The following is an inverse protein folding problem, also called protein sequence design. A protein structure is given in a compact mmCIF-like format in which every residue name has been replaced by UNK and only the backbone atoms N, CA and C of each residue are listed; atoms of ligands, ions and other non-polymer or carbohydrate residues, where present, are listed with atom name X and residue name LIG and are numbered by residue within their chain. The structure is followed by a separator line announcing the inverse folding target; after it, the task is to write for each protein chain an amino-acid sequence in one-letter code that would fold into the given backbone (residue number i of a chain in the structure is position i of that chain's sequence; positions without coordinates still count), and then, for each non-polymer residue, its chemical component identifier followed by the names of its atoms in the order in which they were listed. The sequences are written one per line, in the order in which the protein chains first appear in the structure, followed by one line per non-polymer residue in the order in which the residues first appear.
data_IF_572167905278
#
_entry.id   IF_572167905278
#
_cell.length_a   1.000
_cell.length_b   1.000
_cell.length_c   1.000
_cell.angle_alpha   90.00
_cell.angle_beta   90.00
_cell.angle_gamma   90.00
#
_symmetry.space_group_name_H-M   'P 1'
#
loop_
_entity.id
_entity.type
_entity.pdbx_description
1 polymer ?
#
# COMPACT_ATOMS: atom_id res chain seq x y z
N UNK A 1 5.77 -18.98 28.71
CA UNK A 1 6.96 -19.71 27.81
C UNK A 1 8.45 -19.52 28.45
N UNK A 2 9.18 -20.63 28.32
CA UNK A 2 9.99 -21.11 29.94
C UNK A 2 11.23 -20.77 29.92
N UNK A 3 11.32 -19.97 30.79
CA UNK A 3 12.53 -19.14 31.55
C UNK A 3 14.05 -20.06 31.48
N UNK A 4 13.50 -21.49 31.98
CA UNK A 4 14.65 -22.26 31.19
C UNK A 4 15.53 -22.42 29.88
N UNK A 5 14.49 -22.08 29.01
CA UNK A 5 14.32 -22.19 27.73
C UNK A 5 15.17 -20.51 27.20
N UNK A 6 15.01 -19.96 27.86
CA UNK A 6 15.71 -18.74 27.87
C UNK A 6 16.85 -18.28 28.05
N UNK A 7 17.44 -18.95 29.50
CA UNK A 7 18.58 -18.96 29.88
C UNK A 7 19.28 -20.50 29.09
N UNK A 8 18.37 -21.36 28.70
CA UNK A 8 19.72 -21.92 27.63
C UNK A 8 19.90 -22.03 25.92
N UNK A 9 18.97 -20.36 25.39
CA UNK A 9 19.42 -20.18 24.41
C UNK A 9 20.01 -18.55 24.44
N UNK A 10 20.28 -17.99 25.95
CA UNK A 10 21.21 -16.94 26.02
C UNK A 10 22.49 -17.83 26.24
N UNK A 11 22.24 -18.66 26.70
CA UNK A 11 23.96 -19.22 27.14
C UNK A 11 24.42 -19.66 25.41
N UNK A 12 23.46 -20.40 24.61
CA UNK A 12 24.17 -20.74 23.72
C UNK A 12 24.38 -19.57 22.68
N UNK A 13 23.83 -18.54 22.54
CA UNK A 13 24.22 -17.32 21.97
C UNK A 13 25.53 -16.53 22.49
N UNK A 14 25.74 -16.49 23.54
CA UNK A 14 26.88 -15.73 24.46
C UNK A 14 28.12 -16.86 24.48
N UNK A 15 28.10 -17.94 24.45
CA UNK A 15 29.18 -19.08 23.72
C UNK A 15 29.33 -18.78 22.39
N UNK A 16 28.37 -18.72 21.36
CA UNK A 16 28.41 -18.46 20.03
C UNK A 16 29.68 -17.35 19.71
N UNK A 17 29.24 -15.91 20.56
CA UNK A 17 29.65 -14.64 20.06
C UNK A 17 31.46 -15.11 20.71
N UNK A 18 31.37 -15.95 21.97
CA UNK A 18 33.11 -16.22 21.95
C UNK A 18 33.76 -16.80 21.80
N UNK A 19 33.29 -17.69 20.65
CA UNK A 19 34.13 -18.83 19.94
C UNK A 19 34.45 -18.07 18.36
N UNK A 20 33.19 -17.31 17.99
CA UNK A 20 33.77 -16.85 16.58
C UNK A 20 33.77 -15.47 16.37
N UNK A 21 34.46 -14.23 17.49
CA UNK A 21 34.38 -13.14 17.24
C UNK A 21 34.46 -12.17 16.33
N UNK A 22 35.12 -12.67 15.40
CA UNK A 22 35.00 -12.24 13.95
C UNK A 22 34.21 -11.91 12.96
N UNK A 23 32.95 -13.02 13.13
CA UNK A 23 32.04 -12.93 12.24
C UNK A 23 30.86 -12.19 13.10
N UNK A 24 30.89 -12.21 14.46
CA UNK A 24 30.11 -11.18 15.38
C UNK A 24 30.10 -9.77 14.79
N UNK A 25 31.61 -9.49 15.15
CA UNK A 25 31.99 -8.22 14.58
C UNK A 25 31.53 -7.67 13.61
N UNK A 26 31.69 -8.47 12.54
CA UNK A 26 31.46 -8.16 11.10
C UNK A 26 30.10 -8.45 10.81
N UNK A 27 29.16 -9.09 11.32
CA UNK A 27 27.91 -9.22 11.13
C UNK A 27 27.54 -7.78 11.92
N UNK A 28 27.37 -7.75 13.32
CA UNK A 28 27.40 -6.60 14.26
C UNK A 28 26.76 -5.05 13.66
N UNK A 29 28.08 -4.72 12.53
CA UNK A 29 28.49 -3.69 11.68
C UNK A 29 27.42 -3.74 10.47
N UNK A 30 27.75 -4.54 9.99
CA UNK A 30 26.92 -4.83 8.69
C UNK A 30 25.58 -5.12 8.42
N UNK A 31 25.06 -5.30 9.89
CA UNK A 31 23.48 -5.52 9.53
C UNK A 31 23.22 -4.53 10.49
N UNK A 32 23.90 -3.94 10.66
CA UNK A 32 23.49 -2.44 11.51
C UNK A 32 21.98 -1.59 10.91
N UNK A 33 21.98 -1.28 9.69
CA UNK A 33 21.13 -1.06 8.78
C UNK A 33 19.70 -1.70 9.23
N UNK A 34 19.60 -3.01 8.91
CA UNK A 34 18.68 -3.55 9.32
C UNK A 34 17.99 -3.54 10.81
N UNK A 35 19.20 -3.65 11.61
CA UNK A 35 18.31 -2.97 13.24
C UNK A 35 17.73 -1.49 12.97
N UNK A 36 18.19 -0.83 12.09
CA UNK A 36 17.49 1.10 11.78
C UNK A 36 16.58 0.61 11.24
N UNK A 37 16.40 -0.05 10.34
CA UNK A 37 15.00 -0.87 9.46
C UNK A 37 14.11 -1.14 10.16
N UNK A 38 14.25 -2.35 11.22
CA UNK A 38 13.49 -2.84 12.07
C UNK A 38 12.94 -1.77 13.21
N UNK A 39 13.76 -0.75 13.61
CA UNK A 39 13.50 0.27 14.66
C UNK A 39 12.36 1.71 13.91
N UNK A 40 12.62 1.87 12.51
CA UNK A 40 12.15 2.68 11.74
C UNK A 40 10.79 2.24 11.48
N UNK A 41 10.44 0.89 11.09
CA UNK A 41 9.38 0.20 9.99
C UNK A 41 8.34 0.10 11.76
N UNK A 42 7.07 1.31 11.85
CA UNK A 42 6.03 0.94 12.62
C UNK A 42 5.11 0.54 11.60
N UNK A 43 4.51 -0.38 10.97
CA UNK A 43 3.93 -0.89 10.34
C UNK A 43 4.05 -2.56 11.11
N UNK A 44 2.40 -3.19 10.91
CA UNK A 44 2.17 -4.57 11.83
C UNK A 44 3.14 -5.12 11.13
N UNK A 45 3.51 -5.45 9.52
CA UNK A 45 4.05 -6.52 9.57
C UNK A 45 5.74 -6.55 8.85
N UNK A 46 6.39 -5.19 9.33
CA UNK A 46 7.30 -4.97 9.32
C UNK A 46 8.15 -5.24 7.36
N UNK A 47 7.40 -4.39 6.67
CA UNK A 47 7.83 -5.08 4.85
C UNK A 47 9.27 -4.38 4.81
N UNK A 48 9.44 -3.47 5.55
CA UNK A 48 10.75 -2.53 5.29
C UNK A 48 11.78 -3.37 6.26
N UNK A 49 11.29 -3.98 7.66
CA UNK A 49 12.55 -4.65 7.71
C UNK A 49 13.10 -5.60 7.00
N UNK A 50 11.71 -6.68 6.52
CA UNK A 50 12.39 -7.91 5.69
C UNK A 50 12.77 -7.67 4.43
N UNK A 51 12.55 -6.89 3.70
CA UNK A 51 13.14 -6.12 2.36
C UNK A 51 14.92 -5.80 2.76
N UNK A 52 14.86 -4.83 3.85
CA UNK A 52 16.19 -4.24 4.11
C UNK A 52 17.07 -5.74 4.54
N UNK A 53 16.20 -6.00 5.32
CA UNK A 53 16.90 -7.44 6.07
C UNK A 53 17.61 -8.31 4.96
N UNK A 54 16.72 -8.83 4.37
CA UNK A 54 17.32 -9.84 2.87
C UNK A 54 17.93 -9.40 2.29
N UNK A 55 18.35 -8.12 2.15
CA UNK A 55 19.20 -7.14 0.92
C UNK A 55 20.35 -7.17 1.40
N UNK A 56 20.54 -6.63 2.62
CA UNK A 56 21.46 -6.09 3.97
C UNK A 56 22.17 -7.48 3.94
N UNK A 57 21.75 -8.63 4.15
CA UNK A 57 22.09 -10.31 4.46
C UNK A 57 23.08 -10.21 3.34
N UNK A 58 22.82 -10.57 2.13
CA UNK A 58 23.15 -10.54 0.53
C UNK A 58 24.53 -9.59 0.41
N UNK A 59 24.25 -8.10 0.95
CA UNK A 59 25.84 -7.45 0.82
C UNK A 59 26.63 -7.43 1.22
N UNK A 60 25.99 -8.12 3.02
CA UNK A 60 27.53 -8.58 4.03
C UNK A 60 27.73 -10.24 3.19
N UNK A 61 27.42 -10.90 2.58
CA UNK A 61 27.77 -12.22 2.08
C UNK A 61 28.94 -12.17 1.51
N UNK A 62 29.51 -11.47 0.76
CA UNK A 62 31.17 -11.13 -0.15
C UNK A 62 31.46 -11.09 0.65
N UNK A 63 31.57 -10.03 1.86
CA UNK A 63 32.47 -9.66 2.98
C UNK A 63 33.08 -11.47 4.17
N UNK A 64 31.91 -11.92 4.52
CA UNK A 64 31.53 -13.36 5.09
C UNK A 64 32.12 -14.38 4.35
N UNK A 65 32.09 -14.03 2.66
CA UNK A 65 32.55 -15.35 2.14
C UNK A 65 34.05 -14.90 1.67
N UNK A 66 34.88 -13.98 2.11
CA UNK A 66 36.25 -13.30 2.09
C UNK A 66 36.51 -13.52 3.45
N UNK A 67 36.27 -13.44 4.57
CA UNK A 67 36.71 -13.81 6.21
C UNK A 67 36.81 -15.14 6.15
N UNK A 68 36.10 -16.14 5.70
CA UNK A 68 36.27 -17.27 5.83
C UNK A 68 36.95 -18.14 4.84
N UNK A 69 37.17 -17.17 3.82
CA UNK A 69 38.24 -18.02 2.76
C UNK A 69 39.66 -17.83 3.20
N UNK A 70 39.62 -16.47 4.15
CA UNK A 70 41.15 -15.40 4.45
C UNK A 70 41.15 -16.11 5.65
N UNK A 71 42.36 -15.38 6.10
CA UNK A 71 42.97 -15.80 7.67
C UNK A 71 41.59 -15.85 8.75
N UNK A 72 40.43 -15.94 8.73
CA UNK A 72 39.79 -16.12 9.30
C UNK A 72 39.76 -15.50 11.14
N UNK A 73 40.41 -14.35 11.27
CA UNK A 73 40.83 -14.02 12.95
C UNK A 73 39.89 -12.42 12.63
N UNK A 74 39.82 -11.80 13.83
CA UNK A 74 39.69 -10.50 14.45
C UNK A 74 40.36 -9.57 13.94
N UNK A 75 42.09 -9.44 13.14
CA UNK A 75 42.46 -8.75 11.69
C UNK A 75 41.73 -8.94 11.04
N UNK A 76 41.73 -9.62 9.96
CA UNK A 76 40.91 -9.95 8.78
C UNK A 76 39.50 -9.27 8.82
N UNK A 77 38.97 -9.53 9.85
CA UNK A 77 37.33 -8.87 10.05
C UNK A 77 37.54 -7.33 10.03
N UNK A 78 38.64 -6.85 11.01
CA UNK A 78 38.84 -5.07 10.75
C UNK A 78 39.24 -4.57 9.48
N UNK A 79 39.96 -5.26 9.19
CA UNK A 79 40.51 -5.26 7.89
C UNK A 79 39.56 -5.04 6.35
N UNK A 80 38.74 -6.18 6.62
CA UNK A 80 37.67 -5.91 5.88
C UNK A 80 36.51 -4.54 6.14
N UNK A 81 36.48 -4.42 7.25
CA UNK A 81 35.30 -3.69 8.31
C UNK A 81 36.17 -1.72 7.93
N UNK A 82 37.45 -1.85 7.61
CA UNK A 82 37.70 -0.33 7.71
C UNK A 82 38.20 -0.17 5.66
N UNK A 83 37.90 -1.25 5.15
CA UNK A 83 37.72 -1.43 3.25
C UNK A 83 37.14 0.23 3.01
N UNK A 84 36.56 0.81 1.93
CA UNK A 84 35.67 1.59 2.21
C UNK A 84 35.14 1.06 1.03
N UNK A 85 35.56 -0.08 0.03
CA UNK A 85 34.91 -0.73 -1.22
C UNK A 85 33.64 -1.71 -0.43
N UNK A 86 34.55 -2.45 0.66
CA UNK A 86 33.12 -3.44 1.30
C UNK A 86 32.43 -2.73 2.01
N UNK A 87 32.59 -1.80 2.50
CA UNK A 87 31.48 -1.37 3.08
C UNK A 87 30.71 -0.62 2.36
N UNK A 88 30.80 0.21 1.16
CA UNK A 88 29.90 0.11 -0.12
C UNK A 88 29.31 -0.78 -0.83
N UNK A 89 29.39 -1.93 -0.91
CA UNK A 89 28.86 -3.22 -0.93
C UNK A 89 28.17 -3.32 0.20
N UNK A 90 28.50 -3.53 1.19
CA UNK A 90 27.40 -3.76 2.85
C UNK A 90 26.49 -3.11 2.47
N UNK A 91 26.80 -1.45 2.26
CA UNK A 91 25.80 -0.73 2.59
C UNK A 91 24.70 -0.65 1.38
N UNK A 92 25.52 -0.70 0.33
CA UNK A 92 24.54 -1.06 -0.95
C UNK A 92 23.32 -1.93 -1.03
N UNK A 93 24.00 -3.16 -0.26
CA UNK A 93 22.49 -4.25 0.13
C UNK A 93 21.29 -3.51 0.49
N UNK A 94 21.88 -3.05 1.95
CA UNK A 94 20.91 -2.43 2.81
C UNK A 94 19.98 -1.07 1.67
N UNK A 95 20.71 0.11 1.30
CA UNK A 95 20.39 1.06 0.33
C UNK A 95 19.31 0.24 -0.51
N UNK A 96 19.70 -0.58 -1.76
CA UNK A 96 18.30 -1.33 -2.40
C UNK A 96 17.22 -1.98 -1.59
N UNK A 97 17.33 -2.61 -0.82
CA UNK A 97 16.19 -3.26 0.34
C UNK A 97 15.69 -2.07 0.48
N UNK A 98 16.10 -0.71 1.07
CA UNK A 98 15.09 0.59 0.99
C UNK A 98 14.74 1.02 -0.05
N UNK A 99 15.33 1.32 -1.34
CA UNK A 99 14.37 1.64 -2.51
C UNK A 99 13.61 0.30 -3.23
N UNK A 100 13.67 -0.82 -2.64
CA UNK A 100 12.92 -1.45 -2.87
C UNK A 100 11.85 -1.58 -2.42
N UNK A 101 11.51 -1.58 -0.74
CA UNK A 101 10.38 -0.68 0.05
C UNK A 101 9.71 0.57 -0.83
N UNK A 102 10.34 1.65 -1.05
CA UNK A 102 9.81 2.57 -1.79
C UNK A 102 9.32 2.49 -3.13
N UNK A 103 9.61 1.43 -3.65
CA UNK A 103 9.30 1.46 -5.75
C UNK A 103 8.12 0.11 -5.49
N UNK A 104 8.08 -0.76 -4.39
CA UNK A 104 6.58 -1.70 -4.51
C UNK A 104 5.37 -1.04 -4.67
N UNK A 105 5.56 -0.35 -3.33
CA UNK A 105 3.88 0.25 -3.45
C UNK A 105 3.11 1.01 -4.70
N UNK A 106 3.95 1.73 -5.41
CA UNK A 106 3.66 2.43 -6.59
C UNK A 106 3.35 1.10 -7.90
N UNK A 107 4.17 0.47 -8.15
CA UNK A 107 4.19 -0.63 -8.82
C UNK A 107 3.18 -1.46 -8.78
N UNK A 108 2.96 -2.30 -7.33
CA UNK A 108 1.65 -2.90 -7.01
C UNK A 108 0.51 -2.02 -7.05
N UNK A 109 0.18 -0.49 -7.21
CA UNK A 109 -1.17 0.06 -6.97
C UNK A 109 -0.83 0.33 -8.56
N UNK A 110 0.00 0.25 -9.55
CA UNK A 110 -0.03 0.32 -10.91
C UNK A 110 -0.94 -0.72 -11.65
N UNK A 111 -0.17 -1.60 -11.14
CA UNK A 111 -0.79 -2.98 -11.65
C UNK A 111 -2.20 -3.21 -11.29
N UNK A 112 -2.86 -2.74 -9.93
CA UNK A 112 -3.72 -3.38 -9.43
C UNK A 112 -5.07 -2.44 -10.35
N UNK A 113 -4.74 -1.24 -10.12
CA UNK A 113 -5.60 -0.57 -11.80
C UNK A 113 -5.66 -0.80 -12.88
N UNK A 114 -4.64 -1.30 -13.66
CA UNK A 114 -4.77 -1.82 -14.87
C UNK A 114 -5.71 -3.20 -15.05
N UNK A 115 -5.23 -3.82 -14.00
CA UNK A 115 -6.30 -5.13 -13.61
C UNK A 115 -8.06 -4.31 -13.59
N UNK A 116 -7.97 -3.65 -12.57
CA UNK A 116 -9.52 -3.35 -12.16
C UNK A 116 -9.96 -3.11 -13.26
N UNK A 117 -9.13 -2.09 -13.94
CA UNK A 117 -9.80 -1.43 -15.49
C UNK A 117 -9.91 -2.68 -16.36
N UNK A 118 -9.46 -3.57 -16.42
CA UNK A 118 -9.87 -4.81 -17.73
C UNK A 118 -11.18 -5.43 -16.90
N UNK A 119 -10.57 -5.54 -15.89
CA UNK A 119 -12.15 -6.59 -15.35
C UNK A 119 -13.67 -5.81 -14.92
N UNK A 120 -13.40 -4.07 -15.36
CA UNK A 120 -14.14 -3.36 -15.44
C UNK A 120 -14.91 -3.29 -17.21
N UNK A 121 -13.93 -3.62 -17.28
CA UNK A 121 -14.24 -3.64 -19.45
C UNK A 121 -14.29 -5.03 -19.92
N UNK A 122 -14.60 -5.91 -18.92
CA UNK A 122 -14.82 -7.44 -19.64
C UNK A 122 -16.35 -7.11 -19.03
N UNK A 123 -16.74 -6.86 -17.32
CA UNK A 123 -18.20 -6.48 -16.86
C UNK A 123 -19.04 -5.70 -17.93
N UNK A 124 -18.66 -4.73 -18.76
CA UNK A 124 -19.17 -3.78 -19.43
C UNK A 124 -19.65 -4.42 -20.60
N UNK A 125 -18.56 -5.41 -21.25
CA UNK A 125 -18.57 -5.92 -22.31
C UNK A 125 -20.04 -7.06 -21.99
N UNK A 126 -19.99 -7.96 -21.00
CA UNK A 126 -21.00 -8.67 -20.72
C UNK A 126 -22.39 -8.46 -20.51
N UNK A 127 -21.95 -6.93 -19.69
CA UNK A 127 -23.45 -6.50 -19.62
C UNK A 127 -24.11 -5.89 -21.21
N UNK A 128 -23.46 -5.24 -21.77
CA UNK A 128 -23.86 -5.43 -23.57
C UNK A 128 -24.17 -6.13 -24.13
N UNK A 129 -23.96 -7.27 -24.00
CA UNK A 129 -24.22 -8.79 -24.65
C UNK A 129 -25.37 -8.83 -23.90
N UNK A 130 -25.60 -8.86 -22.87
CA UNK A 130 -27.08 -9.20 -22.09
C UNK A 130 -28.35 -8.21 -22.30
N UNK A 131 -27.46 -6.78 -21.99
CA UNK A 131 -28.96 -5.53 -22.75
C UNK A 131 -29.23 -6.35 -24.41
N UNK A 132 -28.05 -6.41 -25.24
CA UNK A 132 -29.00 -6.77 -26.65
C UNK A 132 -29.60 -7.93 -27.04
N UNK A 133 -29.17 -8.87 -25.98
CA UNK A 133 -30.02 -10.47 -25.95
C UNK A 133 -31.80 -10.04 -25.42
N UNK A 134 -31.36 -10.05 -24.27
CA UNK A 134 -32.55 -9.21 -23.18
C UNK A 134 -33.18 -7.77 -23.16
N UNK A 135 -32.86 -7.19 -23.90
CA UNK A 135 -33.47 -5.84 -23.62
C UNK A 135 -32.79 -4.50 -22.90
N UNK A 136 -33.34 -3.19 -22.73
CA UNK A 136 -32.81 -2.63 -22.01
C UNK A 136 -33.15 -2.89 -20.67
N UNK A 137 -34.11 -3.21 -20.08
CA UNK A 137 -34.83 -3.69 -18.65
C UNK A 137 -33.82 -4.15 -17.76
N UNK A 138 -32.98 -5.11 -18.10
CA UNK A 138 -32.04 -5.87 -17.57
C UNK A 138 -30.41 -4.81 -17.28
N UNK A 139 -30.00 -3.71 -17.79
CA UNK A 139 -29.36 -2.79 -17.69
C UNK A 139 -29.15 -2.15 -16.30
N UNK A 140 -30.57 -1.84 -15.33
CA UNK A 140 -30.59 -1.38 -14.62
C UNK A 140 -30.43 -1.70 -13.10
N UNK A 141 -29.22 -1.41 -13.39
CA UNK A 141 -28.36 -2.11 -12.05
C UNK A 141 -28.91 -2.01 -10.38
N UNK A 142 -29.25 -2.85 -9.43
CA UNK A 142 -30.00 -2.67 -8.01
C UNK A 142 -30.07 -0.96 -7.23
N UNK A 143 -29.20 -0.22 -7.51
CA UNK A 143 -28.89 0.70 -7.03
C UNK A 143 -29.69 2.03 -8.05
N UNK A 144 -29.64 1.74 -9.30
CA UNK A 144 -30.76 2.48 -9.96
C UNK A 144 -32.51 2.29 -10.04
N UNK A 145 -32.46 1.00 -9.86
CA UNK A 145 -33.92 0.23 -9.45
C UNK A 145 -34.18 1.34 -8.10
N UNK A 146 -33.50 1.02 -6.59
CA UNK A 146 -33.52 1.78 -5.28
C UNK A 146 -33.69 3.48 -5.70
N UNK A 147 -33.00 3.88 -6.72
CA UNK A 147 -33.02 5.59 -7.04
C UNK A 147 -34.37 6.07 -7.47
N UNK A 148 -34.62 5.04 -8.31
CA UNK A 148 -36.27 5.20 -8.97
C UNK A 148 -37.63 5.18 -8.46
N UNK A 149 -37.62 4.23 -7.72
CA UNK A 149 -38.34 3.92 -6.59
C UNK A 149 -38.31 5.19 -5.40
N UNK A 150 -37.36 5.46 -4.91
CA UNK A 150 -37.04 6.82 -4.31
C UNK A 150 -37.71 7.93 -4.99
N UNK A 151 -37.65 7.93 -6.21
CA UNK A 151 -38.38 9.20 -7.05
C UNK A 151 -40.04 9.25 -7.12
N UNK A 152 -40.07 7.90 -7.42
CA UNK A 152 -41.56 7.68 -7.67
C UNK A 152 -42.30 7.70 -6.47
N UNK A 153 -41.93 7.34 -5.02
CA UNK A 153 -42.27 7.60 -4.02
C UNK A 153 -42.89 9.40 -3.69
N UNK A 154 -42.09 9.72 -4.04
CA UNK A 154 -41.82 11.22 -3.78
C UNK A 154 -42.99 12.20 -4.52
N UNK A 155 -43.29 11.53 -5.83
CA UNK A 155 -44.35 12.09 -7.03
C UNK A 155 -45.28 11.78 -6.73
N UNK A 156 -45.87 10.78 -6.02
CA UNK A 156 -47.39 10.11 -5.92
C UNK A 156 -48.01 10.92 -4.77
N UNK A 157 -48.70 12.16 -5.00
CA UNK A 157 -49.56 13.23 -4.35
C UNK A 157 -49.66 13.93 -4.98
N UNK A 158 -50.57 13.66 -6.41
CA UNK A 158 -51.65 14.65 -7.52
C UNK A 158 -52.53 13.81 -8.17
N UNK A 159 -53.52 13.20 -8.18
CA UNK A 159 -54.70 14.11 -8.43
C UNK A 159 -56.05 12.96 -7.94
N UNK A 160 -57.06 13.54 -7.25
CA UNK A 160 -58.39 13.24 -7.39
C UNK A 160 -59.22 14.37 -7.16
N UNK A 161 -59.79 14.66 -8.68
CA UNK A 161 -61.21 14.76 -9.22
C UNK A 161 -62.15 16.15 -8.32
N UNK A 162 -62.31 17.03 -8.88
CA UNK A 162 -63.29 18.39 -9.34
C UNK A 162 -64.69 18.28 -8.71
N UNK A 163 -64.87 19.89 -9.43
CA UNK A 163 -66.58 20.42 -9.46
C UNK A 163 -66.33 20.79 -8.05
N UNK A 164 -66.53 22.77 -7.92
CA UNK A 164 -67.40 23.43 -8.76
C UNK A 164 -67.22 24.89 -8.20
N UNK A 165 -67.73 26.19 -8.99
CA UNK A 165 -67.02 27.46 -8.89
C UNK A 165 -66.95 28.62 -8.08
N UNK A 166 -65.98 29.23 -8.49
CA UNK A 166 -66.38 30.88 -7.28
C UNK A 166 -65.39 31.69 -7.38
N UNK A 167 -65.57 32.40 -8.29
CA UNK A 167 -64.74 34.07 -8.24
C UNK A 167 -63.40 34.47 -8.22
N UNK A 168 -62.79 35.25 -9.30
CA UNK A 168 -61.88 35.94 -9.64
C UNK A 168 -62.44 37.66 -8.50
N UNK A 169 -61.26 38.32 -8.60
CA UNK A 169 -59.66 38.07 -8.99
C UNK A 169 -58.87 39.00 -7.78
N UNK A 170 -57.92 39.25 -8.01
CA UNK A 170 -56.50 40.72 -7.70
C UNK A 170 -55.15 39.99 -7.68
N UNK A 171 -54.70 39.62 -8.62
CA UNK A 171 -53.64 41.42 -8.60
C UNK A 171 -51.95 40.70 -9.05
N UNK A 172 -51.28 41.71 -9.07
CA UNK A 172 -50.19 41.28 -10.29
C UNK A 172 -48.23 41.09 -10.08
N UNK A 173 -48.01 40.29 -11.21
CA UNK A 173 -46.64 40.65 -11.52
C UNK A 173 -45.26 40.75 -10.29
N UNK A 174 -44.36 39.74 -10.60
CA UNK A 174 -43.21 40.32 -11.49
C UNK A 174 -41.90 39.12 -10.97
N UNK A 175 -41.90 38.37 -12.05
CA UNK A 175 -39.91 38.33 -12.28
C UNK A 175 -39.20 37.57 -12.44
N UNK A 176 -38.91 36.58 -13.63
CA UNK A 176 -37.55 36.82 -14.08
C UNK A 176 -36.72 35.87 -13.49
N UNK A 177 -35.94 34.31 -13.14
CA UNK A 177 -34.94 33.96 -14.52
C UNK A 177 -33.33 34.70 -13.71
N UNK A 178 -32.61 33.28 -12.90
CA UNK A 178 -31.13 33.76 -12.82
C UNK A 178 -30.33 32.84 -12.02
N UNK A 179 -30.30 31.78 -13.20
CA UNK A 179 -29.13 30.51 -12.51
C UNK A 179 -27.32 31.08 -11.98
N UNK A 180 -27.20 29.79 -11.59
CA UNK A 180 -26.20 30.54 -10.37
C UNK A 180 -24.60 30.23 -10.86
N UNK A 181 -23.91 31.11 -10.03
CA UNK A 181 -22.26 31.19 -10.53
C UNK A 181 -21.57 30.09 -9.93
N UNK A 182 -20.73 29.43 -10.66
CA UNK A 182 -19.72 28.90 -10.11
C UNK A 182 -18.55 29.51 -9.53
N UNK A 183 -17.82 29.17 -8.43
CA UNK A 183 -16.40 29.68 -7.96
C UNK A 183 -15.62 28.02 -7.80
N UNK A 184 -14.63 28.25 -8.18
CA UNK A 184 -13.71 27.13 -7.60
C UNK A 184 -12.66 28.13 -7.03
N UNK A 185 -11.73 27.54 -5.79
CA UNK A 185 -11.21 28.29 -4.76
C UNK A 185 -9.36 27.83 -5.96
N UNK A 186 -8.59 28.71 -5.77
CA UNK A 186 -7.42 28.77 -6.54
C UNK A 186 -5.92 27.57 -5.79
N UNK A 187 -5.18 27.48 -6.60
CA UNK A 187 -3.88 26.71 -5.51
C UNK A 187 -2.75 27.32 -5.76
N UNK A 188 -2.27 27.11 -4.04
CA UNK A 188 -0.59 27.34 -3.58
C UNK A 188 0.14 26.54 -2.47
#
# INVERSE_FOLDING_TARGET
MNNRKFILWGTMAASLVFIIPQVFILLALGLSPTVVAFIVDKSKSKYAAFSVGGMNVAGVTPSLLELWNGKNNVSAAMDILTDPFDLAIMFAGAGFGWMLYLVIPPVVSGLLTVIAHHRITQLRTEQKKLIKEWGEGVAIGPRAIEMREAADNDGGMTDENTAQPGDEPSGPEDGSDGVPELQTPPAT
#
